data_IF_757366874132
#
_entry.id   IF_757366874132
#
_cell.length_a   1.000
_cell.length_b   1.000
_cell.length_c   1.000
_cell.angle_alpha   90.00
_cell.angle_beta   90.00
_cell.angle_gamma   90.00
#
_symmetry.space_group_name_H-M   'P 1'
#
loop_
_entity.id
_entity.type
_entity.pdbx_description
1 polymer ?
#
# COMPACT_ATOMS: atom_id res chain seq x y z
N UNK A 1 38.51 -33.31 -24.37
CA UNK A 1 37.92 -33.77 -25.79
C UNK A 1 36.45 -32.45 -25.39
N UNK A 2 37.31 -31.88 -26.18
CA UNK A 2 36.84 -29.82 -25.76
C UNK A 2 35.41 -30.12 -26.89
N UNK A 3 34.11 -29.43 -26.26
CA UNK A 3 33.55 -28.78 -27.34
C UNK A 3 32.79 -27.29 -26.60
N UNK A 4 33.06 -26.84 -27.27
CA UNK A 4 32.77 -25.15 -26.95
C UNK A 4 31.51 -25.28 -28.31
N UNK A 5 30.48 -24.54 -27.63
CA UNK A 5 29.53 -24.08 -28.21
C UNK A 5 29.12 -23.08 -27.96
N UNK A 6 29.43 -21.85 -28.76
CA UNK A 6 29.13 -20.60 -28.84
C UNK A 6 27.65 -19.93 -29.53
N UNK A 7 27.20 -19.08 -28.23
CA UNK A 7 26.26 -19.03 -27.75
C UNK A 7 26.25 -17.56 -29.29
N UNK A 8 25.14 -17.25 -30.20
CA UNK A 8 24.96 -16.43 -30.78
C UNK A 8 24.15 -15.34 -30.27
N UNK A 9 24.58 -14.09 -30.02
CA UNK A 9 24.38 -12.70 -30.22
C UNK A 9 23.70 -12.30 -31.05
N UNK A 10 22.27 -12.05 -31.07
CA UNK A 10 21.55 -11.64 -32.11
C UNK A 10 20.99 -10.18 -31.20
N UNK A 11 21.73 -9.42 -31.96
CA UNK A 11 21.36 -7.65 -31.78
C UNK A 11 20.00 -7.49 -32.42
N UNK A 12 19.05 -7.04 -32.02
CA UNK A 12 18.10 -6.45 -32.79
C UNK A 12 17.99 -5.11 -32.80
N UNK A 13 18.55 -4.74 -33.51
CA UNK A 13 18.22 -2.85 -33.67
C UNK A 13 16.86 -2.90 -33.80
N UNK A 14 16.05 -1.84 -33.10
CA UNK A 14 14.81 -1.24 -32.89
C UNK A 14 15.11 0.13 -33.30
N UNK A 15 14.42 1.15 -34.57
CA UNK A 15 14.81 2.36 -34.62
C UNK A 15 13.76 3.49 -33.92
N UNK A 16 14.05 4.20 -33.57
CA UNK A 16 13.37 4.99 -32.52
C UNK A 16 12.91 6.25 -33.67
N UNK A 17 11.77 5.50 -33.86
CA UNK A 17 10.85 7.27 -34.67
C UNK A 17 10.38 7.87 -33.38
N UNK A 18 10.83 9.13 -33.62
CA UNK A 18 10.51 10.17 -32.88
C UNK A 18 9.72 10.70 -33.88
N UNK A 19 8.14 10.89 -32.88
CA UNK A 19 7.02 11.79 -33.35
C UNK A 19 6.59 12.95 -32.38
N UNK A 20 6.84 14.05 -32.81
CA UNK A 20 7.04 15.32 -31.86
C UNK A 20 5.52 15.59 -32.33
N UNK A 21 4.31 15.79 -31.57
CA UNK A 21 3.08 15.89 -31.31
C UNK A 21 3.04 17.37 -30.24
N UNK A 22 2.87 18.43 -30.52
CA UNK A 22 2.88 19.66 -29.87
C UNK A 22 1.13 20.03 -29.94
N UNK A 23 0.99 19.64 -28.46
CA UNK A 23 -0.69 19.69 -28.54
C UNK A 23 -0.31 21.06 -27.51
N UNK A 24 -0.96 22.33 -27.94
CA UNK A 24 -1.40 23.59 -27.03
C UNK A 24 -2.45 23.59 -25.88
N UNK A 25 -1.40 23.68 -24.75
CA UNK A 25 -2.55 24.00 -23.38
C UNK A 25 -3.65 24.71 -23.53
N UNK A 26 -4.68 24.68 -23.47
CA UNK A 26 -5.79 25.39 -23.49
C UNK A 26 -5.70 26.05 -21.64
N UNK A 27 -5.66 27.14 -21.47
CA UNK A 27 -5.44 27.54 -19.88
C UNK A 27 -7.44 27.62 -19.85
N UNK A 28 -7.96 27.03 -19.22
CA UNK A 28 -9.35 27.33 -18.68
C UNK A 28 -9.40 27.95 -17.22
N UNK A 29 -9.60 29.07 -17.29
CA UNK A 29 -9.98 30.58 -16.01
C UNK A 29 -10.90 29.71 -15.00
N UNK A 30 -11.10 29.29 -13.87
CA UNK A 30 -12.15 29.16 -12.97
C UNK A 30 -13.14 29.90 -12.88
N UNK A 31 -14.68 30.32 -12.63
CA UNK A 31 -15.18 31.02 -12.76
C UNK A 31 -15.60 31.12 -11.69
N UNK A 32 -15.36 32.87 -11.28
CA UNK A 32 -15.51 33.35 -9.55
C UNK A 32 -16.34 32.81 -9.04
N UNK A 33 -16.35 32.83 -7.64
CA UNK A 33 -17.20 32.64 -6.91
C UNK A 33 -18.17 33.99 -6.41
N UNK A 34 -19.43 33.50 -6.76
CA UNK A 34 -20.24 34.89 -6.07
C UNK A 34 -20.74 34.41 -5.09
N UNK A 35 -20.33 35.56 -3.85
CA UNK A 35 -20.80 35.48 -2.59
C UNK A 35 -21.73 36.12 -2.91
N UNK A 36 -22.86 35.35 -1.73
CA UNK A 36 -24.18 35.22 -1.27
C UNK A 36 -24.30 35.61 0.06
N UNK A 37 -24.36 36.30 0.67
CA UNK A 37 -24.68 36.94 1.86
C UNK A 37 -26.00 36.69 2.07
N UNK A 38 -25.93 35.61 3.19
CA UNK A 38 -27.18 35.63 3.86
C UNK A 38 -27.51 35.98 5.43
N UNK A 39 -28.45 36.80 5.28
CA UNK A 39 -28.56 37.48 6.70
C UNK A 39 -28.83 36.20 7.58
N UNK A 40 -28.68 36.08 8.98
CA UNK A 40 -29.14 36.19 10.38
C UNK A 40 -30.30 34.95 10.43
N UNK A 41 -29.66 33.88 11.18
CA UNK A 41 -30.71 33.28 11.75
C UNK A 41 -29.85 32.61 13.25
N UNK A 42 -29.80 33.44 14.50
CA UNK A 42 -29.57 33.40 15.55
C UNK A 42 -30.04 31.94 15.93
N UNK A 43 -29.78 30.77 15.93
CA UNK A 43 -29.72 29.47 16.31
C UNK A 43 -29.01 29.51 18.17
N UNK A 44 -29.36 29.04 18.82
CA UNK A 44 -29.17 28.72 20.39
C UNK A 44 -27.70 27.87 20.18
N UNK A 45 -27.27 28.25 20.98
CA UNK A 45 -25.77 27.58 21.56
C UNK A 45 -26.41 26.20 21.64
N UNK A 46 -26.44 24.98 21.02
CA UNK A 46 -26.22 23.68 21.42
C UNK A 46 -24.68 22.96 21.88
N UNK A 47 -24.39 23.00 22.88
CA UNK A 47 -23.07 22.68 23.47
C UNK A 47 -22.78 21.79 22.95
N UNK A 48 -23.19 20.93 21.76
CA UNK A 48 -22.70 19.74 21.63
C UNK A 48 -21.01 19.16 21.59
N UNK A 49 -21.01 18.81 22.94
CA UNK A 49 -19.78 17.98 22.62
C UNK A 49 -19.25 16.81 22.11
N UNK A 50 -18.94 17.42 21.05
CA UNK A 50 -18.33 16.52 19.83
C UNK A 50 -17.04 15.62 20.22
N UNK A 51 -17.98 13.95 20.86
CA UNK A 51 -16.81 13.29 21.20
C UNK A 51 -16.33 12.97 19.52
N UNK A 52 -15.42 13.96 19.25
CA UNK A 52 -13.91 13.29 18.58
C UNK A 52 -13.46 12.52 18.98
N UNK A 53 -13.80 10.64 19.02
CA UNK A 53 -13.77 9.20 19.39
C UNK A 53 -12.86 9.24 18.27
N UNK A 54 -11.58 9.46 18.97
CA UNK A 54 -10.17 8.74 18.48
C UNK A 54 -10.00 7.64 18.57
N UNK A 55 -10.43 7.26 17.29
CA UNK A 55 -10.06 5.25 16.95
C UNK A 55 -8.95 5.08 17.54
N UNK A 56 -9.37 4.96 18.54
CA UNK A 56 -6.94 4.02 19.28
C UNK A 56 -6.99 2.92 18.91
N UNK A 57 -5.65 3.64 17.99
CA UNK A 57 -4.91 2.46 17.09
C UNK A 57 -5.02 1.32 17.97
N UNK A 58 -4.91 0.53 17.67
CA UNK A 58 -4.59 -0.98 18.40
C UNK A 58 -3.21 -1.23 18.19
N UNK A 59 -2.65 -1.53 19.41
CA UNK A 59 -1.24 -2.11 19.60
C UNK A 59 -1.02 -3.04 20.08
N UNK A 60 0.11 -3.76 19.43
CA UNK A 60 0.20 -5.73 19.98
C UNK A 60 1.53 -5.31 19.76
N UNK A 61 2.10 -6.61 20.45
CA UNK A 61 3.37 -6.97 20.93
C UNK A 61 4.01 -7.96 19.86
N UNK A 62 5.07 -8.51 19.58
CA UNK A 62 5.80 -9.48 18.88
C UNK A 62 5.52 -10.40 19.29
N UNK A 63 4.96 -10.80 20.75
CA UNK A 63 4.85 -11.77 21.40
C UNK A 63 3.44 -12.61 21.08
N UNK A 64 2.55 -11.45 20.91
CA UNK A 64 1.14 -11.18 20.12
C UNK A 64 1.47 -12.12 18.99
N UNK A 65 1.68 -11.36 18.32
CA UNK A 65 2.17 -11.83 16.66
C UNK A 65 2.90 -12.72 16.67
N UNK A 66 3.85 -13.53 17.13
CA UNK A 66 4.36 -15.02 16.90
C UNK A 66 2.80 -15.81 17.30
N UNK A 67 1.84 -15.30 18.12
CA UNK A 67 1.19 -16.84 18.06
C UNK A 67 0.10 -16.91 17.08
N UNK A 68 0.23 -16.10 15.90
CA UNK A 68 -0.72 -16.07 15.21
C UNK A 68 0.50 -16.21 13.61
N UNK A 69 0.98 -17.75 13.63
CA UNK A 69 1.88 -17.77 12.82
C UNK A 69 1.43 -19.38 11.65
N UNK A 70 0.02 -19.47 11.54
CA UNK A 70 -0.52 -20.75 11.15
C UNK A 70 -1.15 -20.20 9.70
N UNK A 71 -1.27 -20.93 8.85
CA UNK A 71 -1.92 -21.04 7.29
C UNK A 71 -3.22 -20.00 7.55
N UNK A 72 -4.06 -20.73 8.77
CA UNK A 72 -5.69 -20.69 8.88
C UNK A 72 -5.47 -19.04 9.66
N UNK A 73 -4.59 -18.84 10.76
CA UNK A 73 -4.01 -17.97 11.56
C UNK A 73 -3.01 -16.97 11.10
N UNK A 74 -2.71 -16.06 10.18
CA UNK A 74 -1.53 -15.47 10.27
C UNK A 74 -1.38 -13.99 10.04
N UNK A 75 -0.67 -13.61 10.98
CA UNK A 75 -0.28 -12.53 10.71
C UNK A 75 1.52 -11.94 10.45
N UNK A 76 1.41 -10.74 10.41
CA UNK A 76 3.07 -10.34 10.61
C UNK A 76 3.20 -8.78 10.75
N UNK A 77 4.59 -8.56 10.65
CA UNK A 77 5.04 -7.11 10.89
C UNK A 77 5.29 -5.87 9.69
N UNK A 78 5.26 -5.53 9.08
CA UNK A 78 5.99 -4.83 7.66
C UNK A 78 6.01 -3.24 8.56
N UNK A 79 7.24 -3.02 8.96
CA UNK A 79 7.39 -1.57 9.79
C UNK A 79 7.46 -1.75 11.04
N UNK A 80 6.63 -0.65 10.98
CA UNK A 80 6.05 -0.19 12.37
C UNK A 80 4.30 -0.82 12.32
N UNK A 81 3.94 -1.38 11.53
CA UNK A 81 2.14 -1.70 11.04
C UNK A 81 2.13 -3.13 11.50
N UNK A 82 0.81 -3.91 11.57
CA UNK A 82 0.64 -5.08 12.00
C UNK A 82 -0.49 -5.35 11.28
N UNK A 83 -0.20 -7.01 10.64
CA UNK A 83 -1.50 -6.90 9.35
C UNK A 83 -1.85 -8.38 9.52
N UNK A 84 -3.05 -8.72 9.27
CA UNK A 84 -3.96 -9.78 9.09
C UNK A 84 -3.84 -10.41 7.69
N UNK A 85 -3.02 -11.64 7.34
CA UNK A 85 -2.64 -11.73 6.04
C UNK A 85 -3.41 -12.84 5.93
N UNK A 86 -3.86 -13.90 6.86
CA UNK A 86 -5.15 -15.14 6.70
C UNK A 86 -5.84 -15.07 5.20
N UNK A 87 -6.69 -14.20 5.01
CA UNK A 87 -7.18 -13.98 3.68
C UNK A 87 -6.33 -13.62 2.49
N UNK A 88 -5.09 -13.03 2.62
CA UNK A 88 -4.03 -12.33 1.04
C UNK A 88 -3.38 -13.95 1.08
N UNK A 89 -3.38 -15.15 1.79
CA UNK A 89 -2.46 -15.96 1.40
C UNK A 89 -2.89 -16.67 0.20
N UNK A 90 -4.37 -16.84 -0.14
CA UNK A 90 -4.68 -17.13 -1.64
C UNK A 90 -4.76 -16.00 -2.71
N UNK A 91 -4.57 -14.91 -2.17
CA UNK A 91 -4.54 -13.60 -3.45
C UNK A 91 -2.99 -13.07 -3.71
N UNK A 92 -1.95 -13.74 -3.04
CA UNK A 92 -1.00 -13.45 -3.04
C UNK A 92 -0.37 -13.66 -4.63
N UNK A 93 -0.01 -12.83 -5.90
CA UNK A 93 0.48 -12.76 -7.00
C UNK A 93 1.48 -14.36 -6.72
N UNK A 94 2.53 -13.74 -6.07
CA UNK A 94 3.77 -14.44 -5.62
C UNK A 94 3.73 -15.88 -5.37
N UNK A 95 2.40 -15.88 -4.94
CA UNK A 95 1.89 -17.30 -4.24
C UNK A 95 1.80 -17.82 -3.05
N UNK A 96 1.50 -18.60 -2.20
CA UNK A 96 0.98 -19.00 -0.94
C UNK A 96 1.88 -19.03 0.00
N UNK A 97 3.03 -19.37 -0.47
CA UNK A 97 4.14 -20.07 0.72
C UNK A 97 5.07 -19.26 0.83
N UNK A 98 5.12 -17.79 0.18
CA UNK A 98 5.71 -16.76 0.43
C UNK A 98 5.34 -16.06 1.69
N UNK A 99 3.73 -15.70 1.72
CA UNK A 99 3.06 -15.09 2.47
C UNK A 99 2.99 -15.90 4.07
N UNK A 100 2.83 -17.48 3.81
CA UNK A 100 2.77 -18.54 4.80
C UNK A 100 4.40 -18.27 5.64
N UNK A 101 5.49 -18.33 5.04
CA UNK A 101 6.93 -18.10 5.23
C UNK A 101 7.18 -16.88 6.26
N UNK A 102 5.97 -15.64 6.17
CA UNK A 102 6.16 -14.64 7.01
C UNK A 102 5.06 -14.74 8.17
N UNK A 103 4.09 -15.32 8.68
CA UNK A 103 3.15 -15.82 9.34
C UNK A 103 4.19 -15.73 10.88
N UNK A 104 3.49 -14.94 11.80
CA UNK A 104 4.36 -14.81 13.15
C UNK A 104 5.39 -14.18 13.30
N UNK A 105 5.69 -13.64 12.50
CA UNK A 105 7.27 -12.61 12.05
C UNK A 105 7.33 -11.18 11.67
N UNK A 106 8.31 -10.46 12.12
CA UNK A 106 8.52 -9.37 11.71
C UNK A 106 9.16 -9.59 9.98
N UNK A 107 8.32 -9.35 8.81
CA UNK A 107 8.69 -9.20 7.77
C UNK A 107 9.13 -7.95 7.09
N UNK A 108 9.57 -7.01 7.98
CA UNK A 108 9.65 -5.92 7.41
C UNK A 108 10.57 -6.05 6.13
N UNK A 109 12.06 -6.68 6.18
CA UNK A 109 13.20 -6.10 5.46
C UNK A 109 12.94 -7.19 4.51
N UNK A 110 12.64 -8.37 4.57
CA UNK A 110 11.73 -9.48 3.27
C UNK A 110 10.67 -8.86 2.31
N UNK A 111 9.94 -7.73 2.93
CA UNK A 111 9.36 -7.65 2.02
C UNK A 111 9.22 -6.24 1.59
N UNK A 112 10.44 -5.44 2.05
CA UNK A 112 11.26 -4.14 1.28
C UNK A 112 12.09 -4.71 0.40
N UNK A 113 12.67 -5.30 1.12
CA UNK A 113 13.64 -6.06 -0.34
C UNK A 113 12.85 -6.55 -1.65
N UNK A 114 11.19 -7.07 -1.09
CA UNK A 114 10.96 -7.28 -2.15
C UNK A 114 9.99 -6.50 -3.19
N UNK A 115 9.39 -5.70 -2.46
CA UNK A 115 8.19 -4.60 -3.00
C UNK A 115 8.86 -3.27 -2.92
N UNK A 116 10.24 -2.69 -2.50
CA UNK A 116 10.32 -1.72 -1.91
C UNK A 116 9.63 -0.74 -0.60
N UNK A 117 9.51 0.20 -0.82
CA UNK A 117 9.12 1.13 0.23
C UNK A 117 7.54 1.83 -0.03
N UNK A 118 7.73 1.98 -1.50
CA UNK A 118 6.13 2.63 -2.24
C UNK A 118 5.32 0.99 -3.24
N UNK A 119 4.46 2.03 -3.59
CA UNK A 119 4.11 1.01 -4.87
C UNK A 119 2.71 0.61 -4.68
N UNK A 120 2.08 -0.63 -5.72
CA UNK A 120 1.18 -1.59 -5.32
C UNK A 120 0.96 -2.23 -4.48
N UNK A 121 1.96 -2.79 -3.86
CA UNK A 121 2.05 -3.97 -2.92
C UNK A 121 1.71 -2.97 -1.79
N UNK A 122 2.62 -1.79 -0.99
CA UNK A 122 1.97 -1.30 0.22
C UNK A 122 0.78 -0.94 0.15
N UNK A 123 0.21 -0.41 -0.98
CA UNK A 123 -1.48 -0.31 -1.16
C UNK A 123 -2.01 -1.22 -0.98
N UNK A 124 -1.77 -2.33 -1.45
CA UNK A 124 -2.53 -3.48 -1.00
C UNK A 124 -2.36 -4.24 0.48
N UNK A 125 -1.09 -3.90 0.99
CA UNK A 125 -0.91 -4.50 2.27
C UNK A 125 -1.61 -3.53 3.32
N UNK A 126 -1.65 -2.16 2.99
CA UNK A 126 -2.75 -1.58 3.85
C UNK A 126 -4.19 -1.42 4.35
N UNK A 127 -4.46 -2.35 3.35
CA UNK A 127 -6.01 -3.13 3.38
C UNK A 127 -5.92 -4.27 4.61
N UNK A 128 -5.19 -4.93 4.95
CA UNK A 128 -5.00 -6.06 5.25
C UNK A 128 -4.70 -5.43 6.99
N UNK A 129 -4.07 -3.80 7.06
CA UNK A 129 -3.86 -3.51 8.29
C UNK A 129 -4.39 -3.73 9.63
N UNK A 130 -4.20 -4.42 11.04
CA UNK A 130 -5.04 -4.42 11.77
C UNK A 130 -4.64 -3.33 13.30
N UNK A 131 -3.81 -2.78 13.60
CA UNK A 131 -2.82 -2.19 14.04
C UNK A 131 -1.72 -1.70 13.92
N UNK A 132 -0.51 -1.49 14.96
CA UNK A 132 0.76 -1.07 15.70
C UNK A 132 1.04 -1.88 16.58
N UNK A 133 2.53 -2.05 15.57
CA UNK A 133 3.57 -2.64 16.71
C UNK A 133 3.99 -1.80 18.20
N UNK A 134 3.57 -2.25 19.52
CA UNK A 134 4.00 -1.86 20.40
C UNK A 134 5.48 -1.50 21.12
#
# INVERSE_FOLDING_TARGET
>A
MSILKSALVRAILIPVAMALSLTACSAQTPPAAQSAAVAGTTIAADTGTGVVTTLAVKKYTMATVKKHHTKSNCWSVVGKNVYKLTSFIKKHPGGQKRIIAMCGKNATSKFRGQHGTGGRANTVLKRYKIGVLA
#
